data_IF_494717611447
#
_entry.id   IF_494717611447
#
_cell.length_a   1.000
_cell.length_b   1.000
_cell.length_c   1.000
_cell.angle_alpha   90.00
_cell.angle_beta   90.00
_cell.angle_gamma   90.00
#
_symmetry.space_group_name_H-M   'P 1'
#
loop_
_entity.id
_entity.type
_entity.pdbx_description
1 polymer ?
#
# COMPACT_ATOMS: atom_id res chain seq x y z
N UNK A 1 -19.46 -9.42 15.75
CA UNK A 1 -18.23 -9.81 14.13
C UNK A 1 -17.19 -9.13 14.49
N UNK A 2 -16.41 -10.25 14.27
CA UNK A 2 -14.32 -10.48 14.36
C UNK A 2 -14.04 -9.01 13.27
N UNK A 3 -13.96 -7.97 13.81
CA UNK A 3 -13.08 -6.48 12.99
C UNK A 3 -11.69 -7.04 12.59
N UNK A 4 -11.44 -7.83 12.51
CA UNK A 4 -9.99 -8.81 12.28
C UNK A 4 -10.17 -9.91 11.13
N UNK A 5 -9.63 -9.74 10.37
CA UNK A 5 -9.28 -10.92 9.58
C UNK A 5 -7.27 -10.91 8.78
N UNK A 6 -7.21 -12.51 9.48
CA UNK A 6 -5.70 -12.84 8.50
C UNK A 6 -5.69 -13.05 7.12
N UNK A 7 -4.77 -12.18 6.72
CA UNK A 7 -4.41 -12.05 4.98
C UNK A 7 -3.39 -13.09 5.18
N UNK A 8 -3.94 -14.38 4.68
CA UNK A 8 -2.78 -14.93 3.72
C UNK A 8 -2.19 -14.74 2.26
N UNK A 9 -1.31 -14.87 1.85
CA UNK A 9 -0.10 -16.16 1.92
C UNK A 9 0.81 -14.47 3.52
N UNK A 10 0.40 -13.42 3.10
CA UNK A 10 1.38 -12.43 3.06
C UNK A 10 1.52 -12.48 4.85
N UNK A 11 0.80 -13.13 5.97
CA UNK A 11 0.71 -13.29 7.51
C UNK A 11 0.55 -11.95 8.12
N UNK A 12 -0.37 -10.88 7.42
CA UNK A 12 -1.12 -9.87 8.48
C UNK A 12 -2.71 -9.99 8.50
N UNK A 13 -2.62 -9.29 9.95
CA UNK A 13 -3.82 -8.97 10.31
C UNK A 13 -4.52 -8.00 9.46
N UNK A 14 -5.39 -7.66 8.96
CA UNK A 14 -6.52 -6.75 8.42
C UNK A 14 -7.28 -6.27 9.16
N UNK A 15 -7.52 -4.59 9.41
CA UNK A 15 -8.93 -4.29 10.23
C UNK A 15 -9.44 -4.28 8.85
N UNK A 16 -10.75 -5.34 9.10
CA UNK A 16 -12.19 -5.30 7.82
C UNK A 16 -12.26 -3.47 8.07
N UNK A 17 -12.83 -2.84 8.83
CA UNK A 17 -13.71 -1.57 8.76
C UNK A 17 -12.38 -0.34 8.00
N UNK A 18 -11.05 -0.49 8.86
CA UNK A 18 -9.85 0.27 8.22
C UNK A 18 -9.55 0.14 7.15
N UNK A 19 -9.50 -1.25 6.65
CA UNK A 19 -8.99 -2.14 5.23
C UNK A 19 -7.48 -1.11 5.50
N UNK A 20 -6.84 -1.67 6.48
CA UNK A 20 -4.97 -1.69 6.80
C UNK A 20 -4.28 -2.80 7.83
N UNK A 21 -3.83 -2.90 7.36
CA UNK A 21 -2.74 -4.22 8.24
C UNK A 21 -2.58 -3.74 9.82
N UNK A 22 -2.70 -4.30 10.45
CA UNK A 22 -2.44 -3.77 11.87
C UNK A 22 -1.72 -4.81 12.40
N UNK A 23 -0.33 -4.51 13.48
CA UNK A 23 0.52 -5.45 14.02
C UNK A 23 -0.34 -5.88 15.15
N UNK A 24 0.08 -6.82 15.75
CA UNK A 24 -0.60 -7.80 17.10
C UNK A 24 -0.24 -7.01 18.19
N UNK A 25 0.88 -6.62 18.28
CA UNK A 25 0.94 -5.79 19.85
C UNK A 25 0.12 -4.18 19.69
N UNK A 26 -0.32 -3.79 18.21
CA UNK A 26 -0.73 -3.08 18.04
C UNK A 26 -2.58 -2.37 17.89
N UNK A 27 -2.65 -3.81 17.50
CA UNK A 27 -4.79 -4.19 17.54
C UNK A 27 -4.91 -3.24 18.98
N UNK A 28 -5.11 -3.90 19.99
CA UNK A 28 -5.47 -3.11 21.29
C UNK A 28 -5.71 -1.65 21.07
N UNK A 29 -4.73 -0.86 20.40
CA UNK A 29 -4.07 0.51 20.34
C UNK A 29 -5.41 1.19 19.18
N UNK A 30 -4.92 0.00 18.29
CA UNK A 30 -5.94 0.40 17.06
C UNK A 30 -7.50 0.46 17.33
N UNK A 31 -7.46 -0.47 17.86
CA UNK A 31 -8.90 -1.02 18.10
C UNK A 31 -9.47 0.35 19.37
N UNK A 32 -8.70 0.56 20.05
CA UNK A 32 -9.46 1.54 21.12
C UNK A 32 -9.75 3.28 20.34
N UNK A 33 -8.72 3.79 19.74
CA UNK A 33 -8.32 4.45 19.06
C UNK A 33 -9.55 4.84 17.65
N UNK A 34 -9.87 3.68 16.88
CA UNK A 34 -10.71 3.60 15.33
C UNK A 34 -12.25 2.23 15.63
N UNK A 35 -12.11 2.17 17.13
CA UNK A 35 -13.27 0.75 17.54
C UNK A 35 -13.57 1.75 18.86
N UNK A 36 -13.79 2.43 19.10
CA UNK A 36 -14.26 2.85 20.42
C UNK A 36 -15.84 2.62 21.10
N UNK A 37 -16.97 1.87 20.04
CA UNK A 37 -17.37 0.90 20.43
C UNK A 37 -17.15 -0.34 20.88
N UNK A 38 -16.30 -0.98 20.77
CA UNK A 38 -15.39 -1.96 21.39
C UNK A 38 -15.29 -1.58 22.97
N UNK A 39 -15.47 -2.93 23.75
CA UNK A 39 -15.12 -2.86 25.14
C UNK A 39 -13.63 -3.22 25.38
N UNK A 40 -12.88 -2.94 26.48
CA UNK A 40 -12.02 -3.04 26.95
C UNK A 40 -11.34 -4.67 26.96
N UNK A 41 -12.71 -5.69 27.61
CA UNK A 41 -12.71 -7.17 27.41
C UNK A 41 -12.53 -7.67 25.64
N UNK A 42 -13.52 -7.33 25.06
CA UNK A 42 -13.52 -7.47 23.76
C UNK A 42 -12.31 -6.95 23.01
N UNK A 43 -11.63 -6.23 23.26
CA UNK A 43 -10.38 -5.81 22.52
C UNK A 43 -9.44 -6.97 22.80
N UNK A 44 -9.03 -7.11 24.64
CA UNK A 44 -8.64 -8.24 25.26
C UNK A 44 -8.67 -9.57 24.34
N UNK A 45 -9.89 -9.99 24.38
CA UNK A 45 -10.43 -11.23 23.49
C UNK A 45 -9.92 -11.07 22.10
N UNK A 46 -10.11 -10.04 21.32
CA UNK A 46 -9.27 -9.97 19.99
C UNK A 46 -7.85 -10.48 20.07
N UNK A 47 -7.18 -9.31 21.12
CA UNK A 47 -5.58 -9.73 21.06
C UNK A 47 -5.14 -10.85 21.35
N UNK A 48 -5.79 -11.53 22.27
CA UNK A 48 -5.85 -12.80 22.79
C UNK A 48 -5.80 -14.04 21.47
N UNK A 49 -6.49 -14.10 20.96
CA UNK A 49 -7.23 -14.68 19.86
C UNK A 49 -6.35 -14.55 18.71
N UNK A 50 -6.09 -13.32 18.25
CA UNK A 50 -4.80 -13.42 17.03
C UNK A 50 -3.37 -13.21 17.45
N UNK A 51 -2.77 -13.12 19.17
CA UNK A 51 -1.48 -13.70 19.42
C UNK A 51 -1.69 -14.82 19.30
N UNK A 52 -2.48 -15.66 19.44
CA UNK A 52 -2.16 -17.54 18.92
C UNK A 52 -2.20 -17.79 17.90
N UNK A 53 -2.20 -17.08 16.58
CA UNK A 53 -1.58 -17.22 14.92
C UNK A 53 -0.54 -17.57 14.89
N UNK A 54 -0.13 -18.72 13.75
CA UNK A 54 1.29 -18.40 13.67
C UNK A 54 1.06 -17.60 12.38
N UNK A 55 2.78 -17.08 12.55
CA UNK A 55 2.97 -15.91 11.02
C UNK A 55 2.62 -15.31 10.81
N UNK A 56 2.58 -14.36 11.79
CA UNK A 56 1.95 -13.13 12.27
C UNK A 56 3.05 -12.26 12.11
N UNK A 57 2.79 -11.02 11.95
CA UNK A 57 3.81 -10.31 12.71
C UNK A 57 2.97 -9.04 13.91
N UNK A 58 4.05 -9.78 14.48
CA UNK A 58 4.05 -8.87 16.41
C UNK A 58 4.09 -7.39 16.12
N UNK A 59 5.48 -6.65 16.04
CA UNK A 59 6.32 -6.00 16.30
C UNK A 59 6.50 -5.03 15.11
N UNK A 60 7.21 -4.23 15.12
CA UNK A 60 7.79 -2.52 13.90
C UNK A 60 9.14 -3.58 13.43
N UNK A 61 9.74 -4.24 14.48
CA UNK A 61 10.74 -4.72 13.94
C UNK A 61 10.94 -6.58 13.30
N UNK A 62 9.78 -7.06 13.42
CA UNK A 62 9.18 -7.99 12.85
C UNK A 62 9.13 -7.51 11.19
N UNK A 63 8.82 -6.20 11.13
CA UNK A 63 8.41 -5.46 9.77
C UNK A 63 9.75 -5.60 8.81
N UNK A 64 10.70 -5.86 9.20
CA UNK A 64 12.29 -5.60 8.87
C UNK A 64 12.43 -7.07 7.32
N UNK A 65 11.50 -7.78 7.62
CA UNK A 65 11.36 -8.94 7.02
C UNK A 65 9.99 -8.77 5.72
N UNK A 66 9.65 -7.91 5.81
CA UNK A 66 8.09 -7.91 5.42
C UNK A 66 8.68 -7.44 3.98
N UNK A 67 8.26 -8.41 2.68
CA UNK A 67 8.23 -8.11 1.81
C UNK A 67 7.07 -7.85 0.92
N UNK A 68 6.80 -6.92 0.12
CA UNK A 68 5.67 -6.79 -0.59
C UNK A 68 5.71 -7.35 -1.86
N UNK A 69 4.57 -7.58 -2.46
CA UNK A 69 4.81 -8.53 -3.30
C UNK A 69 5.50 -8.02 -4.64
N UNK A 70 6.48 -8.40 -5.45
CA UNK A 70 7.63 -8.41 -6.50
C UNK A 70 6.87 -8.43 -7.96
N UNK A 71 5.85 -8.94 -8.27
CA UNK A 71 5.06 -8.56 -9.14
C UNK A 71 3.71 -8.54 -9.21
N UNK A 72 2.92 -8.01 -9.88
CA UNK A 72 1.96 -7.74 -9.93
C UNK A 72 0.53 -8.60 -9.08
N UNK A 73 -0.15 -8.19 -7.93
CA UNK A 73 -0.96 -9.44 -7.49
C UNK A 73 -2.39 -8.73 -8.20
N UNK A 74 -3.38 -9.98 -8.01
CA UNK A 74 -4.86 -9.36 -7.93
C UNK A 74 -5.33 -8.29 -6.60
N UNK A 75 -5.94 -7.19 -6.75
CA UNK A 75 -6.26 -6.39 -5.52
C UNK A 75 -7.39 -7.28 -4.86
N UNK A 76 -6.62 -6.77 -3.68
CA UNK A 76 -6.80 -7.61 -2.52
C UNK A 76 -7.75 -6.43 -1.60
N UNK A 77 -9.17 -7.70 -1.77
CA UNK A 77 -10.45 -6.71 -1.47
C UNK A 77 -10.84 -6.28 -0.05
N UNK A 78 -9.83 -6.70 0.93
CA UNK A 78 -9.61 -6.23 2.70
C UNK A 78 -8.91 -5.55 2.61
N UNK A 79 -7.75 -4.94 1.26
CA UNK A 79 -7.59 -3.41 1.74
C UNK A 79 -7.78 -2.30 0.98
N UNK A 80 -7.75 -1.07 1.63
CA UNK A 80 -7.81 0.38 1.00
C UNK A 80 -7.45 0.44 -0.80
N UNK A 81 -8.34 1.00 -1.25
CA UNK A 81 -8.01 1.29 -2.65
C UNK A 81 -8.91 -0.19 -3.79
N UNK A 82 -8.51 -0.67 -4.95
CA UNK A 82 -7.25 -0.05 -5.42
C UNK A 82 -7.07 1.35 -6.10
N UNK A 83 -5.77 2.03 -5.92
CA UNK A 83 -5.97 3.56 -6.49
C UNK A 83 -5.30 3.59 -7.62
N UNK A 84 -5.62 4.25 -8.83
CA UNK A 84 -5.37 4.65 -10.08
C UNK A 84 -4.14 5.70 -10.29
N UNK A 85 -4.04 5.91 -9.50
CA UNK A 85 -2.81 7.19 -9.69
C UNK A 85 -1.95 6.76 -8.82
N UNK A 86 -1.48 5.53 -9.23
CA UNK A 86 -0.21 5.01 -9.04
C UNK A 86 0.89 5.19 -10.47
N UNK A 87 2.76 5.82 -9.56
CA UNK A 87 3.20 5.85 -10.33
C UNK A 87 4.47 5.18 -9.99
N UNK A 88 4.73 4.42 -11.06
CA UNK A 88 6.01 2.94 -11.11
C UNK A 88 7.25 3.61 -11.41
N UNK A 89 8.29 3.37 -10.61
CA UNK A 89 9.61 3.69 -11.38
C UNK A 89 9.89 2.70 -12.31
N UNK A 90 10.28 2.80 -13.22
CA UNK A 90 10.64 1.77 -14.50
C UNK A 90 11.84 1.09 -14.49
N UNK A 91 12.80 1.56 -13.60
CA UNK A 91 13.84 0.64 -13.10
C UNK A 91 13.59 -0.32 -11.66
N UNK A 92 12.96 -0.17 -10.92
CA UNK A 92 12.56 -0.85 -9.78
C UNK A 92 11.05 -1.05 -9.28
N UNK A 93 11.05 -1.45 -8.09
CA UNK A 93 9.44 -1.97 -7.64
C UNK A 93 8.76 -0.77 -6.99
N UNK A 94 9.74 0.33 -7.03
CA UNK A 94 9.05 1.65 -6.13
C UNK A 94 7.91 2.24 -6.87
N UNK A 95 6.49 2.35 -6.14
CA UNK A 95 5.59 3.42 -6.51
C UNK A 95 5.34 4.50 -5.25
N UNK A 96 4.71 5.53 -5.64
CA UNK A 96 4.38 6.35 -4.74
C UNK A 96 3.08 7.03 -5.94
N UNK A 97 2.20 7.74 -5.47
CA UNK A 97 1.18 8.19 -5.81
C UNK A 97 1.57 9.97 -6.16
N UNK A 98 2.71 10.22 -5.64
CA UNK A 98 2.73 11.56 -5.77
C UNK A 98 4.19 11.91 -6.75
N UNK A 99 4.00 12.75 -7.58
CA UNK A 99 5.45 13.05 -8.40
C UNK A 99 6.25 13.43 -7.61
N UNK A 100 5.97 14.32 -6.65
CA UNK A 100 7.40 14.78 -5.99
C UNK A 100 7.91 13.52 -5.39
N UNK A 101 7.36 12.57 -4.86
CA UNK A 101 8.01 11.48 -4.06
C UNK A 101 8.88 10.59 -5.34
N UNK A 102 8.15 10.43 -6.38
CA UNK A 102 8.30 9.78 -7.31
C UNK A 102 10.39 10.31 -8.21
N UNK A 103 9.85 11.60 -8.25
CA UNK A 103 11.33 12.39 -9.02
C UNK A 103 12.33 12.11 -7.96
N UNK A 104 11.89 12.20 -6.46
CA UNK A 104 12.91 12.25 -5.56
C UNK A 104 13.35 10.86 -5.42
N UNK A 105 12.64 10.18 -5.85
CA UNK A 105 12.98 8.94 -5.58
C UNK A 105 13.90 8.34 -7.19
N UNK A 106 13.33 8.51 -8.07
CA UNK A 106 14.27 8.19 -9.27
C UNK A 106 16.01 9.41 -9.18
N UNK A 107 15.57 10.22 -8.69
CA UNK A 107 17.11 11.38 -8.62
C UNK A 107 18.02 10.93 -7.72
N UNK A 108 17.36 10.07 -6.43
CA UNK A 108 18.44 9.77 -5.59
C UNK A 108 18.82 8.21 -5.58
N UNK A 109 18.04 7.47 -5.94
CA UNK A 109 18.31 6.12 -6.17
C UNK A 109 18.82 5.56 -7.95
N UNK A 110 18.56 6.31 -8.54
CA UNK A 110 18.56 6.05 -10.40
C UNK A 110 19.61 7.13 -11.12
N UNK A 111 20.01 8.60 -9.92
CA UNK A 111 20.64 9.03 -10.47
C UNK A 111 19.76 10.42 -11.83
N UNK A 112 18.74 9.92 -11.44
CA UNK A 112 17.93 10.82 -12.57
C UNK A 112 17.84 12.83 -12.49
N UNK A 113 18.15 12.71 -13.31
CA UNK A 113 18.62 14.59 -13.60
C UNK A 113 17.46 14.57 -14.36
N UNK A 114 16.57 15.86 -13.68
CA UNK A 114 15.14 16.50 -14.76
C UNK A 114 15.60 17.20 -15.65
N UNK A 115 15.15 17.06 -16.84
CA UNK A 115 15.45 17.63 -18.25
C UNK A 115 14.82 19.07 -18.14
N UNK A 116 13.58 19.19 -17.52
CA UNK A 116 13.13 20.32 -17.21
C UNK A 116 14.13 21.48 -16.54
N UNK A 117 14.75 22.51 -17.48
CA UNK A 117 15.63 23.21 -16.54
C UNK A 117 14.29 24.59 -15.98
N UNK A 118 14.84 24.85 -15.52
CA UNK A 118 13.36 26.73 -14.94
C UNK A 118 13.94 27.58 -16.02
N UNK A 119 12.76 27.89 -16.79
CA UNK A 119 12.87 29.31 -17.69
C UNK A 119 12.95 28.26 -19.04
N UNK A 120 12.87 27.24 -19.11
CA UNK A 120 12.40 27.26 -20.85
C UNK A 120 10.63 26.63 -21.11
N UNK A 121 10.27 27.46 -21.78
CA UNK A 121 8.82 27.19 -22.78
C UNK A 121 8.96 26.02 -22.98
N UNK A 122 7.81 25.25 -22.94
CA UNK A 122 7.35 24.24 -22.84
C UNK A 122 6.77 23.73 -24.42
N UNK A 123 7.17 24.82 -24.92
CA UNK A 123 6.94 24.52 -26.79
C UNK A 123 8.42 23.61 -27.58
N UNK A 124 9.43 23.72 -26.73
CA UNK A 124 10.67 22.92 -26.92
C UNK A 124 11.07 21.58 -26.37
N UNK A 125 10.35 20.97 -25.37
CA UNK A 125 10.52 20.16 -24.66
C UNK A 125 10.48 19.19 -25.59
N UNK A 126 11.16 18.10 -26.28
CA UNK A 126 10.44 17.06 -26.86
C UNK A 126 9.90 15.84 -25.74
N UNK A 127 8.32 15.11 -26.57
CA UNK A 127 7.91 14.44 -25.45
C UNK A 127 8.90 13.17 -24.36
N UNK A 128 10.06 14.18 -23.40
CA UNK A 128 10.49 13.04 -22.67
C UNK A 128 9.87 12.41 -21.72
N UNK A 129 9.86 10.94 -22.10
CA UNK A 129 9.05 10.07 -20.90
C UNK A 129 9.57 9.97 -19.72
N UNK A 130 8.94 10.81 -19.23
CA UNK A 130 8.91 10.16 -17.51
C UNK A 130 9.65 9.05 -17.15
N UNK A 131 10.80 9.19 -16.41
CA UNK A 131 10.95 7.48 -16.01
C UNK A 131 10.36 6.65 -14.96
N UNK A 132 9.12 7.01 -14.83
CA UNK A 132 8.01 6.51 -14.32
C UNK A 132 6.80 6.33 -15.32
N UNK A 133 5.70 4.91 -14.83
CA UNK A 133 4.45 4.91 -15.48
C UNK A 133 3.51 4.96 -14.60
N UNK A 134 2.53 5.67 -15.12
CA UNK A 134 1.71 6.46 -14.70
C UNK A 134 0.44 6.06 -14.91
N UNK A 135 -0.69 5.94 -14.04
CA UNK A 135 -2.14 5.18 -13.78
C UNK A 135 -1.82 3.87 -13.63
N UNK A 136 -0.86 3.67 -12.72
CA UNK A 136 -0.49 1.68 -12.01
C UNK A 136 -1.86 1.49 -11.00
N UNK A 137 -2.36 0.66 -11.45
CA UNK A 137 -3.19 0.39 -9.92
C UNK A 137 -2.29 -0.05 -8.75
N UNK A 138 -2.46 0.46 -7.56
CA UNK A 138 -1.77 0.27 -6.63
C UNK A 138 -2.53 0.22 -5.21
N UNK A 139 -2.09 -0.99 -4.26
CA UNK A 139 -2.23 -1.06 -3.03
C UNK A 139 -1.47 -0.93 -1.85
N UNK A 140 -1.65 -0.94 -0.60
CA UNK A 140 -0.60 -0.88 0.56
C UNK A 140 -1.26 -2.11 1.58
N UNK A 141 -0.77 -2.37 2.28
CA UNK A 141 -0.89 -3.33 3.70
C UNK A 141 -0.96 -2.05 4.61
N UNK A 142 -0.12 -1.07 4.96
CA UNK A 142 0.19 -0.82 5.89
C UNK A 142 -0.48 0.66 5.77
N UNK A 143 -0.75 1.31 6.55
CA UNK A 143 -0.99 3.25 5.92
C UNK A 143 -0.16 3.98 6.17
N UNK A 144 0.65 3.94 7.43
CA UNK A 144 2.07 4.22 7.70
C UNK A 144 3.01 3.54 8.31
N UNK A 145 4.29 3.69 8.61
CA UNK A 145 5.68 2.94 8.86
C UNK A 145 6.36 2.08 7.98
N UNK A 146 6.99 1.17 8.06
CA UNK A 146 8.61 1.12 7.51
C UNK A 146 7.72 -0.10 6.39
N UNK A 147 6.50 -0.81 6.41
CA UNK A 147 5.88 -1.80 5.45
C UNK A 147 4.55 -0.69 4.47
N UNK A 148 4.53 0.50 4.66
CA UNK A 148 3.57 1.26 4.16
C UNK A 148 4.15 1.54 2.88
N UNK A 149 4.76 0.69 1.98
CA UNK A 149 5.12 1.02 0.82
C UNK A 149 4.18 0.31 -0.19
N UNK A 150 4.27 1.13 -1.70
CA UNK A 150 3.08 0.59 -2.35
C UNK A 150 3.19 -0.63 -3.37
N UNK A 151 2.11 -1.65 -3.85
CA UNK A 151 2.81 -2.47 -4.94
C UNK A 151 1.72 -2.48 -5.89
N UNK A 152 2.25 -2.62 -6.70
CA UNK A 152 0.73 -2.99 -8.07
C UNK A 152 0.05 -3.98 -8.07
N UNK A 153 -1.34 -3.80 -8.62
CA UNK A 153 -2.12 -4.91 -8.25
C UNK A 153 -2.73 -4.88 -9.62
N UNK A 154 -3.33 -6.15 -10.12
CA UNK A 154 -4.28 -6.00 -11.28
C UNK A 154 -5.39 -6.47 -11.08
N UNK A 155 -6.27 -4.97 -11.22
CA UNK A 155 -7.77 -5.31 -11.65
C UNK A 155 -8.46 -6.68 -12.75
N UNK A 156 -9.35 -7.20 -12.21
CA UNK A 156 -10.02 -7.93 -13.31
C UNK A 156 -10.82 -7.11 -14.39
N UNK A 157 -10.70 -7.01 -15.22
CA UNK A 157 -11.62 -6.38 -16.33
C UNK A 157 -12.85 -5.73 -16.54
N UNK A 158 -13.45 -6.68 -15.46
CA UNK A 158 -15.18 -6.35 -14.76
C UNK A 158 -15.01 -4.99 -13.44
N UNK A 159 -13.75 -4.50 -12.94
CA UNK A 159 -14.25 -3.41 -12.18
C UNK A 159 -13.03 -2.39 -12.45
N UNK A 160 -12.82 -2.30 -14.01
CA UNK A 160 -12.37 -1.00 -13.85
C UNK A 160 -13.46 0.08 -14.42
N UNK A 161 -13.08 1.41 -13.92
CA UNK A 161 -14.12 2.61 -13.93
C UNK A 161 -13.97 3.04 -15.42
N UNK A 162 -15.26 2.38 -16.33
CA UNK A 162 -15.42 2.79 -17.78
C UNK A 162 -15.52 1.71 -18.46
N UNK A 163 -15.16 0.70 -18.27
CA UNK A 163 -15.65 -0.57 -19.45
C UNK A 163 -16.91 -0.30 -20.39
N UNK A 164 -17.20 -0.13 -21.18
CA UNK A 164 -18.00 0.03 -21.96
C UNK A 164 -18.96 -1.38 -21.78
N UNK A 165 -20.01 -1.97 -21.18
CA UNK A 165 -20.78 -2.86 -20.91
C UNK A 165 -21.26 -3.17 -22.49
N UNK A 166 -20.88 -4.15 -22.77
CA UNK A 166 -21.14 -5.48 -24.09
C UNK A 166 -23.04 -5.67 -24.27
#
# INVERSE_FOLDING_TARGET
>A
MDPCKVLQPHGVLICKSCRYACLIQEVTNHLRTKHRHLSAQQRATIQKAVGRLPSLFHNQDSLNFFTLPACPVPAILDLAGPHFDGLKCDRCQYIARQDRLTQEHCRIAHDWVNPRKPGRTTREIPAFSNPWRSGVPCQRFFSSRRASGWFEVIIPDASLPGSPGT
#
